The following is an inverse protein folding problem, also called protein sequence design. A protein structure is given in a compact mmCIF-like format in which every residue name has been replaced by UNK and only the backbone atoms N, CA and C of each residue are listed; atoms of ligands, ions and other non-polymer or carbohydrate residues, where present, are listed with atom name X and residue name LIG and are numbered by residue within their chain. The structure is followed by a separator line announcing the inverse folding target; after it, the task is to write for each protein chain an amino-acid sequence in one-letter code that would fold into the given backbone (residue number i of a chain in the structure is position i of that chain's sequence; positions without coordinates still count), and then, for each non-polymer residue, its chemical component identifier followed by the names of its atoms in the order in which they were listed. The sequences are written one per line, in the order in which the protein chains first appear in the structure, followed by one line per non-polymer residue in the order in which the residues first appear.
data_IF_784625983530
#
_entry.id   IF_784625983530
#
_cell.length_a   1.000
_cell.length_b   1.000
_cell.length_c   1.000
_cell.angle_alpha   90.00
_cell.angle_beta   90.00
_cell.angle_gamma   90.00
#
_symmetry.space_group_name_H-M   'P 1'
#
loop_
_entity.id
_entity.type
_entity.pdbx_description
1 polymer ?
#
# COMPACT_ATOMS: atom_id res chain seq x y z
N UNK A 1 11.84 -11.75 5.75
CA UNK A 1 11.09 -12.33 4.40
C UNK A 1 11.19 -13.82 4.37
N UNK A 2 10.34 -14.32 4.81
CA UNK A 2 10.18 -16.07 4.83
C UNK A 2 10.27 -16.23 2.93
N UNK A 3 10.46 -17.30 3.38
CA UNK A 3 10.63 -17.72 1.47
C UNK A 3 8.84 -18.16 1.29
N UNK A 4 8.66 -18.10 0.25
CA UNK A 4 7.46 -18.07 -0.40
C UNK A 4 7.18 -19.87 -0.29
N UNK A 5 5.97 -19.93 0.59
CA UNK A 5 5.60 -21.42 0.68
C UNK A 5 5.09 -22.16 -0.30
N UNK A 6 6.23 -22.68 -0.73
CA UNK A 6 5.99 -23.79 -2.45
C UNK A 6 4.97 -24.78 -1.84
N UNK A 7 4.53 -25.39 -0.58
CA UNK A 7 3.45 -26.46 -0.52
C UNK A 7 2.61 -26.13 -0.35
N UNK A 8 2.10 -24.64 -0.02
CA UNK A 8 0.75 -24.05 -0.17
C UNK A 8 0.27 -23.79 -1.58
N UNK A 9 1.64 -23.15 -2.20
CA UNK A 9 1.37 -23.22 -4.19
C UNK A 9 0.90 -24.40 -4.42
N UNK A 10 2.21 -25.53 -4.11
CA UNK A 10 1.63 -27.13 -4.46
C UNK A 10 0.30 -27.30 -4.51
N UNK A 11 -0.49 -27.16 -3.44
CA UNK A 11 -1.69 -27.41 -2.78
C UNK A 11 -2.78 -26.75 -3.87
N UNK A 12 -2.18 -25.42 -4.15
CA UNK A 12 -3.20 -24.71 -4.92
C UNK A 12 -3.22 -24.62 -6.34
N UNK A 13 -1.56 -25.70 -6.60
CA UNK A 13 -1.68 -25.62 -8.14
C UNK A 13 -0.45 -26.98 -7.79
N UNK A 14 -0.58 -28.37 -7.78
CA UNK A 14 0.77 -29.23 -7.77
C UNK A 14 1.57 -29.18 -8.84
N UNK A 15 1.28 -28.78 -10.13
CA UNK A 15 2.32 -28.16 -11.03
C UNK A 15 3.61 -27.09 -11.10
N UNK A 16 3.21 -26.56 -9.72
CA UNK A 16 3.94 -25.10 -9.53
C UNK A 16 5.56 -25.97 -8.37
N UNK A 17 6.16 -26.33 -9.31
CA UNK A 17 7.72 -27.31 -8.59
C UNK A 17 8.55 -25.98 -8.00
N UNK A 18 8.39 -24.88 -8.82
CA UNK A 18 9.28 -23.56 -8.53
C UNK A 18 8.52 -22.40 -9.32
N UNK A 19 9.15 -21.19 -8.27
CA UNK A 19 8.28 -19.91 -9.11
C UNK A 19 9.86 -19.01 -9.88
N UNK A 20 9.66 -19.10 -11.21
CA UNK A 20 10.48 -18.49 -11.73
C UNK A 20 10.58 -16.59 -12.06
N UNK A 21 9.25 -16.34 -11.69
CA UNK A 21 8.77 -14.81 -11.45
C UNK A 21 7.82 -14.46 -10.59
N UNK A 22 7.28 -13.06 -10.71
CA UNK A 22 5.85 -12.70 -10.30
C UNK A 22 5.43 -11.51 -11.29
N UNK A 23 3.92 -11.80 -11.93
CA UNK A 23 3.70 -11.04 -12.40
C UNK A 23 2.66 -10.23 -10.92
N UNK A 24 2.43 -8.68 -11.23
CA UNK A 24 2.11 -7.82 -10.06
C UNK A 24 1.43 -6.41 -10.73
N UNK A 25 -0.15 -6.48 -10.26
CA UNK A 25 -0.89 -5.77 -10.94
C UNK A 25 -1.67 -5.06 -9.78
N UNK A 26 -2.28 -3.96 -10.12
CA UNK A 26 -3.34 -2.96 -9.41
C UNK A 26 -4.82 -3.58 -9.86
N UNK A 27 -5.12 -4.09 -8.25
CA UNK A 27 -6.91 -4.60 -8.45
C UNK A 27 -7.76 -3.48 -7.21
N UNK A 28 -8.91 -3.78 -7.58
CA UNK A 28 -9.56 -2.69 -7.26
C UNK A 28 -10.28 -2.69 -6.45
N UNK A 29 -10.29 -4.08 -5.28
CA UNK A 29 -11.06 -4.31 -4.01
C UNK A 29 -10.38 -4.62 -3.21
N UNK A 30 -10.90 -4.25 -1.71
CA UNK A 30 -10.16 -5.00 -0.67
C UNK A 30 -11.20 -4.97 0.44
N UNK A 31 -11.75 -6.31 0.12
CA UNK A 31 -12.70 -6.89 1.50
C UNK A 31 -12.36 -7.19 2.32
N UNK A 32 -11.55 -6.54 3.19
CA UNK A 32 -10.69 -6.92 4.61
C UNK A 32 -11.42 -6.33 5.57
N UNK A 33 -10.78 -6.32 6.59
CA UNK A 33 -11.01 -5.55 7.63
C UNK A 33 -10.42 -4.26 7.53
N UNK A 34 -10.22 -2.98 7.92
CA UNK A 34 -9.59 -1.51 7.67
C UNK A 34 -8.02 -1.98 8.60
N UNK A 35 -7.74 -2.85 9.66
CA UNK A 35 -6.69 -3.16 9.81
C UNK A 35 -5.66 -4.26 9.28
N UNK A 36 -6.27 -5.09 8.19
CA UNK A 36 -5.62 -6.03 7.39
C UNK A 36 -4.99 -4.98 6.17
N UNK A 37 -3.78 -5.11 6.28
CA UNK A 37 -3.23 -4.63 5.46
C UNK A 37 -2.60 -5.09 3.98
N UNK A 38 -2.41 -6.35 4.59
CA UNK A 38 -2.00 -7.38 3.62
C UNK A 38 -2.47 -8.98 3.84
N UNK A 39 -2.17 -9.59 2.75
CA UNK A 39 -2.78 -11.00 2.77
C UNK A 39 -1.25 -12.00 1.84
N UNK A 40 -2.16 -13.18 2.16
CA UNK A 40 -1.29 -14.24 1.31
C UNK A 40 -2.63 -15.13 0.81
N UNK A 41 -2.34 -15.78 -0.59
CA UNK A 41 -3.29 -16.66 -1.40
C UNK A 41 -4.37 -16.16 -1.30
N UNK A 42 -5.39 -16.99 -0.51
CA UNK A 42 -7.04 -16.98 -0.57
C UNK A 42 -7.22 -15.56 0.20
N UNK A 43 -6.59 -15.26 0.57
CA UNK A 43 -7.05 -13.77 1.31
C UNK A 43 -7.03 -12.53 -0.02
N UNK A 44 -6.19 -13.25 -1.10
CA UNK A 44 -5.82 -12.27 -2.46
C UNK A 44 -6.44 -12.98 -3.42
N UNK A 45 -7.55 -13.99 -3.05
CA UNK A 45 -8.47 -14.17 -4.11
C UNK A 45 -9.24 -13.26 -4.65
N UNK A 46 -9.94 -13.70 -6.27
CA UNK A 46 -10.38 -12.90 -6.67
C UNK A 46 -12.25 -11.89 -6.37
N UNK A 47 -12.75 -13.09 -5.34
CA UNK A 47 -13.78 -11.56 -4.59
C UNK A 47 -13.43 -11.01 -3.49
N UNK A 48 -11.71 -11.33 -3.18
CA UNK A 48 -11.61 -10.47 -1.58
C UNK A 48 -10.97 -8.95 -2.71
N UNK A 49 -9.69 -9.25 -3.40
CA UNK A 49 -8.98 -8.61 -4.53
C UNK A 49 -9.52 -7.71 -5.43
N UNK A 50 -10.40 -8.71 -6.25
CA UNK A 50 -10.85 -8.41 -7.33
C UNK A 50 -10.32 -8.12 -9.22
N UNK A 51 -10.75 -7.64 -9.69
CA UNK A 51 -9.80 -7.62 -10.91
C UNK A 51 -9.05 -6.48 -11.14
N UNK A 52 -8.20 -6.11 -12.10
CA UNK A 52 -7.10 -5.30 -12.51
C UNK A 52 -7.98 -3.53 -12.89
N UNK A 53 -7.11 -3.01 -12.22
CA UNK A 53 -7.69 -1.02 -12.28
C UNK A 53 -7.52 -1.04 -14.04
N UNK A 54 -8.84 -0.64 -14.83
CA UNK A 54 -8.79 -0.24 -16.05
C UNK A 54 -9.44 0.87 -16.44
N UNK A 55 -9.28 1.80 -16.09
CA UNK A 55 -9.92 2.99 -16.51
C UNK A 55 -10.34 3.26 -17.68
N UNK A 56 -9.58 3.26 -18.70
CA UNK A 56 -8.95 3.24 -19.77
C UNK A 56 -9.76 2.33 -20.91
N UNK A 57 -10.56 1.03 -20.31
CA UNK A 57 -10.94 0.00 -21.03
C UNK A 57 -9.84 -0.56 -22.11
N UNK A 58 -9.21 -0.95 -21.64
CA UNK A 58 -7.71 -1.58 -22.75
C UNK A 58 -8.21 -3.02 -22.66
N UNK A 59 -9.60 -4.00 -21.62
CA UNK A 59 -10.09 -4.77 -21.95
C UNK A 59 -9.45 -5.85 -21.78
N UNK A 60 -8.42 -6.18 -21.22
CA UNK A 60 -7.70 -7.43 -20.74
C UNK A 60 -8.56 -8.61 -20.38
N UNK A 61 -8.44 -9.55 -20.11
CA UNK A 61 -9.18 -11.26 -19.56
C UNK A 61 -9.53 -11.00 -18.13
N UNK A 62 -8.94 -9.74 -17.32
CA UNK A 62 -8.75 -9.62 -16.19
C UNK A 62 -9.46 -8.20 -15.86
N UNK A 63 -9.75 -7.49 -16.55
CA UNK A 63 -10.06 -5.57 -16.30
C UNK A 63 -11.24 -6.04 -15.51
N UNK A 64 -11.64 -4.66 -15.01
CA UNK A 64 -12.44 -4.67 -13.86
C UNK A 64 -13.77 -4.45 -14.62
N UNK A 65 -13.56 -3.81 -15.99
CA UNK A 65 -15.19 -4.61 -16.96
C UNK A 65 -14.86 -5.43 -18.00
N UNK A 66 -14.17 -6.42 -17.16
CA UNK A 66 -14.05 -7.61 -18.37
C UNK A 66 -15.62 -8.16 -18.92
N UNK A 67 -17.02 -8.08 -18.32
CA UNK A 67 -17.92 -7.86 -18.19
C UNK A 67 -18.93 -6.78 -18.97
N UNK A 68 -18.19 -5.84 -18.99
CA UNK A 68 -19.17 -4.80 -20.30
C UNK A 68 -18.98 -4.80 -21.03
N UNK A 69 -20.18 -4.79 -21.83
CA UNK A 69 -20.28 -4.91 -24.06
C UNK A 69 -19.00 -4.43 -24.87
N UNK A 70 -18.58 -3.48 -23.59
CA UNK A 70 -17.83 -2.69 -24.72
C UNK A 70 -16.15 -3.29 -24.67
N UNK A 71 -15.82 -4.25 -23.33
CA UNK A 71 -14.67 -5.28 -23.13
C UNK A 71 -15.14 -6.51 -23.75
N UNK A 72 -15.68 -6.81 -23.93
CA UNK A 72 -16.93 -8.55 -23.98
C UNK A 72 -15.95 -8.94 -25.56
N UNK A 73 -15.81 -8.04 -26.70
CA UNK A 73 -15.69 -8.09 -28.06
C UNK A 73 -14.03 -7.74 -27.90
N UNK A 74 -13.56 -6.93 -27.26
CA UNK A 74 -11.59 -6.65 -27.61
C UNK A 74 -10.93 -6.99 -26.43
N UNK A 75 -11.34 -7.60 -25.29
CA UNK A 75 -10.72 -8.98 -24.60
C UNK A 75 -9.77 -10.33 -25.17
N UNK A 76 -10.62 -10.44 -26.08
CA UNK A 76 -9.39 -11.51 -27.24
C UNK A 76 -8.50 -10.89 -27.72
N UNK A 77 -8.11 -9.28 -28.31
CA UNK A 77 -7.76 -9.19 -28.97
C UNK A 77 -6.39 -8.35 -27.92
N UNK A 78 -6.82 -8.67 -26.46
CA UNK A 78 -5.59 -7.63 -25.91
C UNK A 78 -4.24 -8.32 -25.47
N UNK A 79 -3.45 -7.98 -25.64
CA UNK A 79 -1.84 -8.09 -25.86
C UNK A 79 -0.67 -6.83 -25.80
N UNK A 80 -1.27 -6.91 -24.31
CA UNK A 80 -0.41 -6.19 -23.47
C UNK A 80 1.26 -6.51 -23.70
N UNK A 81 1.90 -6.00 -23.86
CA UNK A 81 3.43 -6.23 -24.07
C UNK A 81 4.36 -4.96 -23.83
N UNK A 82 5.64 -4.64 -23.11
CA UNK A 82 6.41 -3.84 -23.03
C UNK A 82 6.29 -2.99 -24.21
N UNK A 83 6.89 -3.69 -25.49
CA UNK A 83 6.96 -2.96 -26.70
C UNK A 83 5.35 -2.49 -27.29
N UNK A 84 4.41 -2.83 -26.89
CA UNK A 84 3.18 -2.43 -27.40
C UNK A 84 3.17 -0.89 -26.71
N UNK A 85 3.28 -0.95 -25.31
CA UNK A 85 3.14 -0.16 -24.20
C UNK A 85 3.82 1.18 -24.74
N UNK A 86 5.31 0.59 -24.98
CA UNK A 86 6.31 1.64 -25.27
C UNK A 86 5.55 2.54 -26.59
N UNK A 87 4.62 1.64 -27.61
CA UNK A 87 4.55 2.59 -28.90
C UNK A 87 2.89 3.39 -28.48
N UNK A 88 1.86 2.64 -27.62
CA UNK A 88 0.63 3.37 -27.29
C UNK A 88 0.61 2.71 -25.84
N UNK A 89 0.52 3.61 -24.85
CA UNK A 89 -0.04 3.22 -23.31
C UNK A 89 -1.24 2.67 -23.32
N UNK A 90 -2.23 3.35 -23.73
CA UNK A 90 -3.54 3.20 -24.01
C UNK A 90 -4.19 1.39 -24.38
N UNK A 91 -3.13 0.60 -24.92
CA UNK A 91 -3.06 -0.89 -25.39
C UNK A 91 -2.81 -2.14 -23.95
N UNK A 92 -2.33 -1.43 -22.92
CA UNK A 92 -2.74 -2.30 -21.75
C UNK A 92 -3.55 -1.39 -20.63
N UNK A 93 -4.35 -2.57 -19.80
CA UNK A 93 -4.73 -1.92 -18.18
C UNK A 93 -3.86 -0.84 -17.48
N UNK A 94 -4.43 -0.05 -17.29
CA UNK A 94 -3.61 0.70 -16.54
C UNK A 94 -3.17 -0.05 -15.11
N UNK A 95 -3.68 -1.06 -14.74
CA UNK A 95 -3.34 -1.89 -13.68
C UNK A 95 -2.42 -2.78 -14.15
N UNK A 96 -2.06 -3.33 -14.83
CA UNK A 96 -1.34 -4.48 -15.72
C UNK A 96 0.01 -4.22 -16.09
N UNK A 97 0.82 -4.11 -14.81
CA UNK A 97 2.09 -3.48 -14.35
C UNK A 97 3.21 -4.54 -15.06
N UNK A 98 2.75 -5.94 -14.94
CA UNK A 98 3.58 -6.90 -15.43
C UNK A 98 3.70 -6.56 -17.46
N UNK A 99 2.40 -6.67 -17.92
CA UNK A 99 2.39 -6.44 -18.65
C UNK A 99 3.02 -5.04 -19.71
N UNK A 100 2.95 -4.40 -19.32
CA UNK A 100 3.84 -3.07 -19.32
C UNK A 100 5.07 -2.83 -19.09
N UNK A 101 5.36 -3.26 -17.97
CA UNK A 101 6.67 -3.05 -17.59
C UNK A 101 7.84 -4.57 -17.56
N UNK A 102 7.33 -5.54 -17.61
CA UNK A 102 7.50 -7.25 -17.43
C UNK A 102 7.79 -7.63 -15.97
N UNK A 103 7.36 -8.92 -16.17
CA UNK A 103 7.59 -9.66 -14.51
C UNK A 103 8.79 -9.15 -13.96
N UNK A 104 8.44 -9.47 -12.75
CA UNK A 104 9.13 -9.82 -11.78
C UNK A 104 10.24 -10.88 -11.59
N UNK A 105 11.59 -11.05 -11.98
CA UNK A 105 12.40 -12.13 -12.04
C UNK A 105 12.87 -12.63 -10.42
N UNK A 106 12.43 -13.98 -10.57
CA UNK A 106 13.19 -14.40 -8.92
C UNK A 106 14.30 -14.58 -9.39
N UNK A 107 16.03 -13.87 -8.90
CA UNK A 107 17.33 -14.50 -8.99
C UNK A 107 18.18 -15.30 -8.06
N UNK A 108 18.81 -15.94 -8.43
CA UNK A 108 19.11 -16.92 -7.47
C UNK A 108 19.37 -16.57 -5.83
N UNK A 109 19.14 -15.66 -5.23
CA UNK A 109 19.18 -15.65 -3.87
C UNK A 109 17.72 -15.79 -3.15
N UNK A 110 16.57 -15.89 -4.15
CA UNK A 110 15.39 -15.28 -3.92
C UNK A 110 14.47 -14.55 -3.65
N UNK A 111 15.75 -13.25 -3.34
CA UNK A 111 15.14 -12.12 -3.22
C UNK A 111 15.17 -10.86 -4.71
N UNK A 112 14.00 -10.27 -4.52
CA UNK A 112 13.49 -8.97 -6.02
C UNK A 112 14.30 -7.79 -5.32
N UNK A 113 14.82 -6.84 -5.86
CA UNK A 113 15.20 -5.74 -5.58
C UNK A 113 14.91 -4.68 -6.83
N UNK A 114 14.11 -4.27 -7.63
CA UNK A 114 14.42 -3.22 -8.76
C UNK A 114 12.98 -2.14 -8.50
N UNK A 115 13.16 -1.24 -9.68
CA UNK A 115 13.13 0.08 -9.67
C UNK A 115 12.41 -0.18 -11.21
N UNK A 116 10.76 0.48 -11.40
CA UNK A 116 10.36 0.57 -12.75
C UNK A 116 10.03 2.26 -12.47
N UNK A 117 9.72 2.59 -13.98
CA UNK A 117 9.11 3.69 -14.43
C UNK A 117 8.19 3.55 -14.85
N UNK A 118 6.79 4.48 -14.85
CA UNK A 118 5.25 3.89 -15.41
C UNK A 118 4.96 5.16 -15.67
N UNK A 119 4.83 5.60 -16.89
CA UNK A 119 4.53 7.52 -17.46
C UNK A 119 3.08 6.88 -17.36
N UNK A 120 2.69 5.78 -17.71
CA UNK A 120 1.13 5.84 -17.80
C UNK A 120 0.54 4.88 -16.59
N UNK A 121 1.16 5.13 -15.20
CA UNK A 121 0.79 4.53 -14.14
C UNK A 121 -0.44 5.39 -13.17
N UNK A 122 -1.06 4.61 -12.78
CA UNK A 122 -2.35 5.64 -12.37
C UNK A 122 -2.28 7.10 -11.28
N UNK A 123 -2.49 7.59 -11.58
CA UNK A 123 -2.35 9.47 -10.68
C UNK A 123 -2.73 8.68 -8.96
N UNK A 124 -1.90 9.63 -8.25
CA UNK A 124 -1.54 9.08 -7.06
C UNK A 124 -3.71 9.68 -6.12
N UNK A 125 -4.54 10.91 -6.82
CA UNK A 125 -5.92 10.92 -6.54
C UNK A 125 -6.13 9.88 -7.03
N UNK A 126 -6.50 9.42 -7.76
CA UNK A 126 -6.83 8.03 -8.35
C UNK A 126 -7.35 6.37 -7.50
N UNK A 127 -6.17 6.83 -6.50
CA UNK A 127 -5.93 5.49 -5.17
C UNK A 127 -7.03 5.62 -4.65
N UNK A 128 -7.87 4.73 -4.01
CA UNK A 128 -8.63 4.32 -3.15
C UNK A 128 -7.86 3.35 -2.23
N UNK A 129 -8.58 3.43 -0.65
CA UNK A 129 -8.67 2.33 0.17
C UNK A 129 -8.86 1.06 0.05
N UNK A 130 -9.79 0.41 -1.00
CA UNK A 130 -9.86 -0.59 -1.85
C UNK A 130 -8.61 -0.94 -2.89
N UNK A 131 -7.96 -0.36 -3.10
CA UNK A 131 -6.80 -0.85 -4.41
C UNK A 131 -5.85 -1.69 -3.62
N UNK A 132 -5.02 -2.61 -4.63
CA UNK A 132 -4.27 -3.36 -3.60
C UNK A 132 -3.21 -3.72 -4.62
N UNK A 133 -1.91 -3.81 -4.75
CA UNK A 133 -0.84 -4.53 -5.14
C UNK A 133 -0.74 -6.07 -5.07
N UNK A 134 -1.09 -6.46 -5.92
CA UNK A 134 -1.33 -8.24 -6.38
C UNK A 134 -0.02 -8.48 -6.77
N UNK A 135 0.98 -10.09 -6.14
CA UNK A 135 1.34 -10.47 -6.71
C UNK A 135 1.05 -11.71 -7.44
N UNK A 136 1.37 -12.57 -7.93
CA UNK A 136 1.36 -13.37 -8.88
C UNK A 136 2.30 -14.62 -9.05
N UNK A 137 2.54 -15.53 -8.84
CA UNK A 137 3.70 -16.70 -8.92
C UNK A 137 3.42 -16.97 -10.38
N UNK A 138 4.91 -17.27 -10.79
CA UNK A 138 5.05 -17.95 -12.31
C UNK A 138 5.41 -19.10 -11.97
N UNK A 139 4.49 -20.26 -12.26
CA UNK A 139 4.18 -21.99 -12.42
C UNK A 139 4.54 -22.20 -13.54
N UNK A 140 5.31 -22.24 -14.13
CA UNK A 140 5.25 -23.35 -15.83
C UNK A 140 3.76 -22.17 -16.67
N UNK A 141 2.78 -22.95 -16.56
CA UNK A 141 1.63 -22.39 -17.59
C UNK A 141 0.34 -21.42 -16.69
N UNK A 142 0.76 -21.54 -15.45
CA UNK A 142 -0.17 -20.98 -14.02
C UNK A 142 0.31 -19.61 -13.67
N UNK A 143 -0.48 -18.73 -13.06
CA UNK A 143 -0.25 -17.44 -12.14
C UNK A 143 -1.11 -16.95 -11.22
N UNK A 144 -1.04 -18.22 -10.40
CA UNK A 144 -1.72 -18.54 -8.86
C UNK A 144 -1.82 -16.65 -8.15
N UNK A 145 -2.52 -16.55 -7.34
CA UNK A 145 -2.57 -15.20 -6.70
C UNK A 145 -1.65 -15.42 -5.27
N UNK A 146 -0.57 -15.32 -5.26
CA UNK A 146 0.17 -15.22 -3.44
C UNK A 146 0.25 -14.23 -2.61
N UNK A 147 0.16 -13.02 -2.79
CA UNK A 147 0.30 -11.75 -2.02
C UNK A 147 -0.74 -10.89 -2.30
N UNK A 148 -0.90 -9.58 -1.55
CA UNK A 148 -1.58 -8.61 -1.82
C UNK A 148 -1.50 -7.69 -0.83
N UNK A 149 -1.29 -6.86 -1.05
CA UNK A 149 -1.41 -5.37 0.26
C UNK A 149 -1.94 -4.29 -0.19
N UNK A 150 -2.55 -3.69 0.53
CA UNK A 150 -3.03 -2.11 -0.16
C UNK A 150 -2.06 -1.20 -0.31
N UNK A 151 -2.20 -0.20 -0.59
CA UNK A 151 -0.96 1.16 -0.46
C UNK A 151 -1.62 1.99 0.44
N UNK A 152 -0.57 2.75 0.90
CA UNK A 152 -0.57 3.62 2.12
C UNK A 152 -1.55 4.72 0.81
N UNK A 153 -2.48 5.47 1.27
CA UNK A 153 -2.94 6.54 0.69
C UNK A 153 -2.91 7.84 1.03
N UNK A 154 -2.80 8.78 0.79
CA UNK A 154 -2.45 10.48 0.99
C UNK A 154 -3.33 10.80 2.10
N UNK A 155 -4.31 10.16 2.70
CA UNK A 155 -4.92 10.36 3.67
C UNK A 155 -4.31 9.87 5.12
N UNK A 156 -3.85 8.86 4.84
CA UNK A 156 -2.99 7.59 6.11
C UNK A 156 -1.66 9.16 6.14
N UNK A 157 -1.36 9.44 5.37
CA UNK A 157 0.12 10.70 5.84
C UNK A 157 -0.36 11.90 6.79
N UNK A 158 -1.70 12.43 6.14
CA UNK A 158 -2.26 13.72 6.63
C UNK A 158 -2.68 13.23 7.99
N UNK A 159 -3.37 12.30 8.95
CA UNK A 159 -3.43 11.69 9.90
C UNK A 159 -2.49 11.62 11.20
N UNK A 160 -1.31 11.26 10.27
CA UNK A 160 -0.31 10.72 11.38
C UNK A 160 0.80 12.50 11.83
N UNK A 161 -0.39 13.51 11.63
CA UNK A 161 -0.07 14.84 12.38
C UNK A 161 -0.25 14.99 13.44
N UNK A 162 0.24 14.81 14.68
CA UNK A 162 0.01 15.13 16.04
C UNK A 162 -1.19 15.88 16.50
N UNK A 163 -2.25 16.23 15.60
CA UNK A 163 -3.30 17.13 15.76
C UNK A 163 -3.59 17.14 17.35
N UNK A 164 -4.31 16.07 17.58
CA UNK A 164 -4.30 15.15 19.10
C UNK A 164 -3.54 15.84 20.19
N UNK A 165 -2.04 15.74 19.97
CA UNK A 165 -1.10 16.27 20.73
C UNK A 165 -0.77 17.87 20.61
N UNK A 166 -0.93 18.55 19.87
CA UNK A 166 -0.86 19.87 19.76
C UNK A 166 -2.30 20.18 20.98
N UNK A 167 -3.25 19.92 20.71
CA UNK A 167 -4.80 19.67 20.75
C UNK A 167 -4.48 20.00 22.81
N UNK A 168 -3.69 18.72 23.03
CA UNK A 168 -4.16 18.49 24.44
C UNK A 168 -2.71 19.23 24.86
N UNK A 169 -1.58 19.87 24.34
CA UNK A 169 -0.47 20.79 25.09
C UNK A 169 -1.39 21.85 25.17
N UNK A 170 -1.60 22.51 24.48
CA UNK A 170 -2.69 23.93 24.29
C UNK A 170 -3.72 23.67 25.23
N UNK A 171 -4.74 22.33 25.59
CA UNK A 171 -5.49 22.51 26.68
C UNK A 171 -4.80 22.63 28.16
N UNK A 172 -3.80 21.54 28.21
CA UNK A 172 -2.69 21.30 29.08
C UNK A 172 -2.81 23.11 30.02
N UNK A 173 -1.60 23.79 28.85
CA UNK A 173 -1.16 25.32 28.79
C UNK A 173 -2.31 26.52 29.25
N UNK A 174 -3.51 26.13 28.67
CA UNK A 174 -4.41 26.70 29.45
C UNK A 174 -5.10 26.64 30.47
N UNK A 175 -5.13 25.57 30.75
CA UNK A 175 -5.56 24.88 32.28
C UNK A 175 -4.51 25.68 32.99
N UNK A 176 -3.42 25.24 33.06
CA UNK A 176 -1.90 26.14 34.27
C UNK A 176 -2.12 27.77 33.96
N UNK A 177 -2.18 27.92 33.32
CA UNK A 177 -2.61 29.70 32.49
C UNK A 177 -3.96 29.90 33.49
N UNK A 178 -5.02 29.38 33.64
CA UNK A 178 -6.25 29.93 34.47
C UNK A 178 -5.89 29.50 35.90
N UNK A 179 -5.26 28.45 35.95
CA UNK A 179 -4.76 27.72 37.47
C UNK A 179 -4.10 29.13 38.08
N UNK A 180 -2.84 29.60 37.42
CA UNK A 180 -2.04 30.43 37.90
C UNK A 180 -2.37 32.18 38.07
N UNK A 181 -3.95 32.05 37.24
CA UNK A 181 -4.49 33.22 37.31
C UNK A 181 -5.12 33.08 38.75
N UNK A 182 -6.36 32.36 39.48
CA UNK A 182 -6.65 32.00 39.94
C UNK A 182 -6.50 31.94 41.63
N UNK A 183 -5.03 31.58 41.46
CA UNK A 183 -4.00 31.23 42.59
C UNK A 183 -2.07 31.54 42.66
N UNK A 184 -2.51 32.86 42.55
CA UNK A 184 -0.80 33.51 42.44
C UNK A 184 0.03 33.11 43.35
N UNK A 185 -0.12 32.48 44.16
CA UNK A 185 1.13 31.72 45.20
C UNK A 185 1.55 30.56 44.83
N UNK A 186 1.12 29.70 43.69
CA UNK A 186 1.61 28.91 43.04
C UNK A 186 2.97 28.99 42.22
N UNK A 187 2.38 30.17 42.00
CA UNK A 187 3.64 30.47 40.92
C UNK A 187 5.01 31.23 41.59
N UNK A 188 5.61 31.42 42.83
CA UNK A 188 6.16 32.06 43.80
C UNK A 188 7.16 30.73 44.50
N UNK A 189 7.03 29.85 44.29
CA UNK A 189 7.75 28.76 45.27
C UNK A 189 8.42 27.72 44.03
N UNK A 190 8.03 27.85 42.72
CA UNK A 190 8.51 26.84 42.33
C UNK A 190 8.98 27.40 40.89
N UNK A 191 9.14 28.54 40.14
CA UNK A 191 9.47 29.07 38.92
C UNK A 191 10.91 28.29 38.01
N UNK A 192 10.99 27.21 38.13
CA UNK A 192 11.96 26.38 37.86
C UNK A 192 11.19 24.97 36.91
N UNK A 193 9.88 24.70 37.87
CA UNK A 193 9.03 23.87 37.50
C UNK A 193 8.43 23.78 36.35
N UNK A 194 8.37 25.26 35.48
CA UNK A 194 7.21 25.21 34.38
C UNK A 194 8.43 25.34 33.25
N UNK A 195 9.31 25.60 33.28
CA UNK A 195 10.90 25.50 32.19
C UNK A 195 11.00 23.93 32.63
N UNK A 196 11.26 23.43 33.45
CA UNK A 196 11.94 22.24 33.51
C UNK A 196 10.87 21.40 32.44
N UNK A 197 9.55 21.22 33.12
CA UNK A 197 8.10 20.78 32.77
C UNK A 197 8.36 20.97 31.03
N UNK A 198 8.26 22.20 30.40
CA UNK A 198 7.97 22.33 28.77
C UNK A 198 9.27 21.92 28.18
N UNK A 199 10.58 21.61 29.15
CA UNK A 199 11.17 21.26 28.30
C UNK A 199 11.68 19.64 28.40
N UNK A 200 11.19 18.96 29.26
CA UNK A 200 11.12 17.69 29.32
C UNK A 200 10.00 17.10 28.43
N UNK A 201 8.73 17.69 28.45
CA UNK A 201 7.49 17.65 27.13
C UNK A 201 8.48 17.39 26.21
N UNK A 202 9.06 18.54 25.43
CA UNK A 202 9.83 18.53 24.31
C UNK A 202 10.59 17.51 24.23
N UNK A 203 11.54 17.51 24.87
CA UNK A 203 12.57 16.27 25.10
C UNK A 203 12.07 14.94 24.94
N UNK A 204 10.64 14.48 25.52
CA UNK A 204 9.84 13.31 25.00
C UNK A 204 9.32 13.53 24.13
N UNK A 205 8.86 14.42 23.43
CA UNK A 205 8.17 14.86 22.09
C UNK A 205 9.44 14.30 21.27
N UNK A 206 10.73 14.60 21.08
CA UNK A 206 11.73 14.99 20.54
C UNK A 206 12.52 12.74 20.41
N UNK A 207 12.20 12.37 21.41
CA UNK A 207 12.66 10.80 21.55
C UNK A 207 11.87 10.37 21.12
N UNK A 208 10.05 10.59 20.88
CA UNK A 208 9.13 9.50 20.29
C UNK A 208 9.18 10.14 19.00
N UNK A 209 9.21 10.99 18.66
CA UNK A 209 9.50 11.45 16.91
C UNK A 209 10.33 10.61 16.69
N UNK A 210 11.96 10.74 16.96
CA UNK A 210 13.14 9.55 16.58
C UNK A 210 13.01 7.87 17.08
N UNK A 211 12.57 7.71 17.75
CA UNK A 211 12.22 6.41 18.61
C UNK A 211 11.16 5.66 17.51
N UNK A 212 10.06 6.09 17.60
CA UNK A 212 8.75 5.64 17.53
C UNK A 212 8.55 5.73 16.02
N UNK A 213 8.72 6.88 15.29
CA UNK A 213 8.20 7.37 13.90
C UNK A 213 9.52 6.65 12.93
N UNK A 214 11.23 7.17 13.44
CA UNK A 214 11.90 6.85 12.33
C UNK A 214 12.65 5.34 12.22
N UNK A 215 12.33 4.72 13.35
CA UNK A 215 12.93 3.00 13.54
C UNK A 215 11.49 2.05 13.17
N UNK A 216 10.36 2.98 12.77
CA UNK A 216 9.18 1.91 12.18
C UNK A 216 9.00 2.17 11.12
N UNK A 217 10.14 2.84 9.99
CA UNK A 217 10.24 2.79 8.52
C UNK A 217 11.31 1.40 7.91
#
# INVERSE_FOLDING_TARGET
MTNVDLDILRSLDPKCESVSAYKWHIHTKWTHEPSVKSGLFGQCSLSAAGNHYDPDFACGPNSEYVTADKCKAATSSYKCSPALYATNPLVCERGDLSGKLGDMQVGKTGKISHTWIDNHYPDVSESTPQWNMLLHAVCNSTTPRVACATGVTTHERLYATPVGLVAATLVIALVACVGLRHHPTFGRFYPTNLAVVASLGVLALLVYQDIVVNVSL
#
